data_IF_253922613292
#
_entry.id   IF_253922613292
#
_cell.length_a   1.000
_cell.length_b   1.000
_cell.length_c   1.000
_cell.angle_alpha   90.00
_cell.angle_beta   90.00
_cell.angle_gamma   90.00
#
_symmetry.space_group_name_H-M   'P 1'
#
loop_
_entity.id
_entity.type
_entity.pdbx_description
1 polymer ?
#
# COMPACT_ATOMS: atom_id res chain seq x y z
N UNK A 1 21.35 5.37 -27.83
CA UNK A 1 20.15 4.58 -27.59
C UNK A 1 19.54 5.33 -26.47
N UNK A 2 18.40 5.66 -26.29
CA UNK A 2 17.33 5.88 -25.16
C UNK A 2 17.14 5.50 -24.62
N UNK A 3 16.73 5.83 -23.07
CA UNK A 3 16.61 4.75 -21.71
C UNK A 3 14.86 5.04 -22.25
N UNK A 4 14.50 3.85 -22.33
CA UNK A 4 12.63 3.66 -22.54
C UNK A 4 12.31 3.54 -20.96
N UNK A 5 11.45 4.77 -21.36
CA UNK A 5 10.70 4.97 -20.08
C UNK A 5 10.01 4.06 -19.48
N UNK A 6 11.11 2.99 -18.75
CA UNK A 6 10.17 2.07 -17.75
C UNK A 6 10.17 2.27 -16.31
N UNK A 7 9.99 3.46 -15.85
CA UNK A 7 10.34 3.98 -14.58
C UNK A 7 8.20 4.34 -14.63
N UNK A 8 7.88 4.20 -15.31
CA UNK A 8 6.30 4.73 -15.55
C UNK A 8 5.61 3.36 -14.45
N UNK A 9 5.64 2.20 -14.35
CA UNK A 9 4.76 1.29 -13.59
C UNK A 9 5.00 1.06 -12.35
N UNK A 10 5.84 2.37 -11.66
CA UNK A 10 5.71 2.23 -10.02
C UNK A 10 4.76 3.17 -9.13
N UNK A 11 3.81 3.73 -10.37
CA UNK A 11 2.51 5.01 -10.10
C UNK A 11 1.02 3.93 -10.47
N UNK A 12 1.21 3.11 -10.25
CA UNK A 12 0.04 2.12 -10.73
C UNK A 12 -0.79 2.00 -9.26
N UNK A 13 -0.86 3.80 -8.94
CA UNK A 13 -2.16 3.81 -7.73
C UNK A 13 -3.34 3.70 -8.50
N UNK A 14 -4.17 2.82 -8.33
CA UNK A 14 -5.50 3.08 -8.91
C UNK A 14 -6.30 3.98 -8.28
N UNK A 15 -5.74 5.04 -9.46
CA UNK A 15 -6.53 6.36 -9.21
C UNK A 15 -8.07 5.87 -9.27
N UNK A 16 -9.22 6.11 -8.10
CA UNK A 16 -10.64 6.06 -8.43
C UNK A 16 -11.09 7.03 -9.06
N UNK A 17 -11.53 7.82 -10.12
CA UNK A 17 -12.07 9.01 -10.38
C UNK A 17 -13.43 8.46 -9.75
N UNK A 18 -14.21 8.95 -8.69
CA UNK A 18 -15.51 8.92 -7.81
C UNK A 18 -15.99 10.18 -8.54
N UNK A 19 -16.96 9.84 -9.85
CA UNK A 19 -18.05 10.91 -9.76
C UNK A 19 -19.08 10.86 -8.40
N UNK A 20 -18.75 12.37 -7.75
CA UNK A 20 -19.76 12.70 -6.63
C UNK A 20 -20.98 13.08 -6.88
N UNK A 21 -21.87 12.55 -6.57
CA UNK A 21 -23.15 13.16 -6.62
C UNK A 21 -24.03 13.82 -5.31
N UNK A 22 -23.90 15.23 -5.07
CA UNK A 22 -23.97 15.75 -4.29
C UNK A 22 -25.31 15.62 -3.39
N UNK A 23 -25.49 15.32 -2.32
CA UNK A 23 -26.60 15.85 -1.56
C UNK A 23 -26.25 16.33 -0.35
N UNK A 24 -27.16 17.69 -0.19
CA UNK A 24 -26.85 18.26 0.82
C UNK A 24 -28.09 18.44 1.99
N UNK A 25 -27.58 18.07 3.04
CA UNK A 25 -28.89 17.70 3.83
C UNK A 25 -27.98 19.27 5.29
N UNK A 26 -28.91 19.40 5.88
CA UNK A 26 -28.77 21.01 6.86
C UNK A 26 -29.13 19.75 8.40
N UNK A 27 -28.20 20.07 9.49
CA UNK A 27 -27.90 20.18 10.81
C UNK A 27 -29.32 20.32 11.39
N UNK A 28 -29.66 19.87 12.12
CA UNK A 28 -30.44 19.94 13.61
C UNK A 28 -29.90 19.33 14.56
N UNK A 29 -28.96 20.19 15.32
CA UNK A 29 -28.66 20.34 16.96
C UNK A 29 -29.53 20.33 17.56
N UNK A 30 -29.37 18.74 18.83
CA UNK A 30 -29.78 18.60 20.03
C UNK A 30 -28.78 18.18 20.96
N UNK A 31 -28.72 19.18 21.83
CA UNK A 31 -28.05 19.10 23.34
C UNK A 31 -28.56 18.00 24.18
N UNK A 32 -27.86 17.04 24.31
CA UNK A 32 -27.80 16.40 26.24
C UNK A 32 -26.20 15.89 26.25
N UNK A 33 -26.33 16.76 27.45
CA UNK A 33 -24.82 16.06 28.05
C UNK A 33 -25.11 15.21 29.35
N UNK A 34 -24.41 14.15 28.54
CA UNK A 34 -23.94 13.00 29.55
C UNK A 34 -22.11 12.76 30.14
N UNK A 35 -21.78 13.08 30.61
CA UNK A 35 -20.16 12.66 31.41
C UNK A 35 -20.01 11.56 31.49
N UNK A 36 -19.38 10.45 30.96
CA UNK A 36 -19.19 9.18 30.75
C UNK A 36 -17.27 9.43 30.30
N UNK A 37 -16.86 8.80 31.43
CA UNK A 37 -15.65 8.59 31.35
C UNK A 37 -15.43 7.60 30.18
N UNK A 38 -14.16 7.73 29.31
CA UNK A 38 -13.77 6.63 28.07
C UNK A 38 -13.23 5.71 29.27
N UNK A 39 -13.94 5.01 29.20
CA UNK A 39 -13.46 3.75 29.37
C UNK A 39 -12.81 2.91 28.42
N UNK A 40 -11.32 2.87 28.74
CA UNK A 40 -10.25 2.78 27.59
C UNK A 40 -11.09 1.17 27.31
N UNK A 41 -11.58 0.88 25.81
CA UNK A 41 -11.83 -0.62 25.26
C UNK A 41 -10.33 -0.99 24.74
N UNK A 42 -9.50 -1.52 25.22
CA UNK A 42 -8.79 -2.21 24.44
C UNK A 42 -9.30 -3.37 23.64
N UNK A 43 -9.45 -2.50 22.10
CA UNK A 43 -9.44 -3.83 20.81
C UNK A 43 -8.35 -4.31 20.97
N UNK A 44 -8.73 -5.93 21.42
CA UNK A 44 -7.94 -6.86 21.16
C UNK A 44 -6.33 -6.82 19.90
N UNK A 45 -5.45 -6.94 20.01
CA UNK A 45 -4.49 -6.58 19.51
C UNK A 45 -4.64 -7.67 18.13
N UNK A 46 -4.67 -7.40 16.74
CA UNK A 46 -5.15 -8.02 15.68
C UNK A 46 -4.18 -9.46 15.41
N UNK A 47 -4.89 -10.73 15.24
CA UNK A 47 -4.30 -11.94 14.71
C UNK A 47 -3.48 -11.83 13.72
N UNK A 48 -1.81 -12.04 13.29
CA UNK A 48 -1.32 -11.99 12.11
C UNK A 48 -1.10 -13.22 11.04
N UNK A 49 -1.27 -12.89 9.78
CA UNK A 49 -0.72 -14.37 9.26
C UNK A 49 0.29 -13.94 8.16
N UNK A 50 1.41 -14.88 8.01
CA UNK A 50 2.35 -14.61 6.79
C UNK A 50 1.79 -14.95 5.71
N UNK A 51 1.84 -13.79 4.83
CA UNK A 51 1.07 -13.66 3.76
C UNK A 51 2.69 -14.15 2.60
N UNK A 52 2.71 -14.78 1.61
CA UNK A 52 4.14 -15.50 0.85
C UNK A 52 3.42 -14.73 -1.05
N UNK A 53 4.46 -14.36 -1.02
CA UNK A 53 4.51 -13.56 -2.92
C UNK A 53 5.67 -14.92 -3.63
N UNK A 54 5.86 -14.07 -4.68
CA UNK A 54 7.37 -14.32 -5.39
C UNK A 54 8.49 -14.15 -5.15
N UNK A 55 9.02 -15.19 -3.95
CA UNK A 55 10.52 -14.69 -3.57
C UNK A 55 10.60 -13.40 -2.40
N UNK A 56 9.20 -13.78 -1.78
CA UNK A 56 9.00 -12.84 -0.44
C UNK A 56 7.68 -13.32 0.32
N UNK A 57 8.02 -12.65 1.97
CA UNK A 57 6.77 -13.31 2.85
C UNK A 57 6.68 -11.90 3.70
N UNK A 58 5.75 -11.87 4.09
CA UNK A 58 5.59 -10.33 5.13
C UNK A 58 4.15 -10.83 5.57
N UNK A 59 4.36 -10.78 7.39
CA UNK A 59 3.31 -10.80 8.17
C UNK A 59 1.99 -9.90 7.98
N UNK A 60 0.90 -9.77 7.97
CA UNK A 60 -0.25 -8.60 8.12
C UNK A 60 -0.97 -9.42 8.97
N UNK A 61 -1.91 -8.41 9.65
CA UNK A 61 -3.10 -8.70 10.38
C UNK A 61 -3.86 -9.45 9.39
N UNK A 62 -4.85 -10.75 10.02
CA UNK A 62 -5.60 -11.67 9.62
C UNK A 62 -6.54 -11.30 8.59
N UNK A 63 -7.11 -9.88 8.74
CA UNK A 63 -8.32 -9.69 7.96
C UNK A 63 -7.66 -9.17 6.34
N UNK A 64 -6.36 -9.11 6.41
CA UNK A 64 -5.59 -9.21 4.56
C UNK A 64 -5.77 -10.68 4.31
N UNK A 65 -6.40 -9.86 2.58
CA UNK A 65 -6.60 -11.78 1.79
C UNK A 65 -5.59 -11.22 0.00
N UNK A 66 -4.72 -12.28 -0.37
CA UNK A 66 -4.05 -11.84 -1.26
C UNK A 66 -2.73 -13.15 -0.99
N UNK A 67 -1.39 -12.38 -1.91
CA UNK A 67 -0.79 -13.68 -2.42
C UNK A 67 0.06 -12.84 -3.20
N UNK A 68 0.81 -14.27 -4.22
CA UNK A 68 1.32 -14.41 -5.44
C UNK A 68 0.43 -13.89 -6.14
N UNK A 69 0.53 -13.08 -6.98
CA UNK A 69 -0.51 -12.48 -8.11
C UNK A 69 -0.26 -13.76 -9.36
N UNK A 70 1.19 -13.90 -9.62
CA UNK A 70 1.22 -15.08 -10.76
C UNK A 70 1.09 -16.59 -10.50
N UNK A 71 0.33 -16.41 -9.06
CA UNK A 71 -0.68 -18.16 -8.94
C UNK A 71 -1.88 -17.51 -8.98
N UNK A 72 -2.46 -18.18 -10.25
CA UNK A 72 -4.03 -18.33 -10.67
C UNK A 72 -4.90 -18.44 -9.70
N UNK A 73 -4.84 -19.18 -9.10
CA UNK A 73 -5.65 -19.44 -7.45
C UNK A 73 -5.67 -18.68 -6.57
N UNK A 74 -4.14 -18.11 -6.41
CA UNK A 74 -4.58 -16.96 -4.90
C UNK A 74 -4.91 -15.99 -6.11
N UNK A 75 -4.41 -15.42 -7.48
CA UNK A 75 -5.34 -13.93 -8.09
C UNK A 75 -6.44 -14.61 -7.96
N UNK A 76 -7.18 -15.36 -8.41
CA UNK A 76 -8.51 -15.85 -8.70
C UNK A 76 -9.46 -15.80 -7.39
N UNK A 77 -8.90 -16.74 -6.23
CA UNK A 77 -9.29 -16.55 -4.65
C UNK A 77 -9.57 -14.77 -4.41
N UNK A 78 -8.46 -13.81 -4.70
CA UNK A 78 -8.46 -12.46 -4.29
C UNK A 78 -9.64 -11.67 -5.37
N UNK A 79 -10.03 -12.23 -6.58
CA UNK A 79 -10.47 -11.59 -7.18
C UNK A 79 -12.27 -11.48 -6.95
N UNK A 80 -12.42 -12.69 -6.54
CA UNK A 80 -13.68 -13.11 -6.14
C UNK A 80 -14.27 -12.30 -4.75
N UNK A 81 -13.28 -12.04 -4.21
CA UNK A 81 -13.70 -11.77 -3.01
C UNK A 81 -13.63 -10.25 -2.89
N UNK A 82 -12.84 -9.79 -4.08
CA UNK A 82 -12.90 -8.45 -3.82
C UNK A 82 -13.61 -7.29 -4.69
N UNK A 83 -14.61 -8.38 -5.75
CA UNK A 83 -15.94 -8.13 -6.63
C UNK A 83 -16.78 -8.42 -5.63
N UNK A 84 -16.93 -9.29 -4.36
CA UNK A 84 -18.22 -8.74 -3.69
C UNK A 84 -18.21 -7.55 -2.68
N UNK A 85 -16.99 -7.01 -2.53
CA UNK A 85 -16.87 -5.84 -1.54
C UNK A 85 -17.11 -4.76 -3.12
N UNK A 86 -16.13 -4.46 -3.93
CA UNK A 86 -16.75 -3.53 -5.11
C UNK A 86 -16.16 -4.16 -6.40
N UNK A 87 -17.46 -4.18 -6.97
CA UNK A 87 -17.25 -4.73 -8.58
C UNK A 87 -15.89 -3.62 -9.93
N UNK A 88 -15.80 -2.58 -9.43
CA UNK A 88 -14.12 -1.98 -9.92
C UNK A 88 -13.18 -2.11 -9.18
N UNK A 89 -12.94 -3.31 -8.34
CA UNK A 89 -11.76 -4.15 -8.28
C UNK A 89 -11.75 -5.02 -9.49
N UNK A 90 -13.03 -5.39 -10.09
CA UNK A 90 -12.55 -6.51 -11.41
C UNK A 90 -11.97 -6.62 -12.33
N UNK A 91 -12.22 -4.70 -12.56
CA UNK A 91 -10.90 -4.34 -13.78
C UNK A 91 -10.22 -3.91 -12.94
N UNK A 92 -9.45 -3.85 -12.01
CA UNK A 92 -7.86 -3.86 -11.58
C UNK A 92 -7.32 -4.70 -11.61
N UNK A 93 -8.06 -6.21 -11.44
CA UNK A 93 -7.29 -7.71 -11.12
C UNK A 93 -6.98 -7.73 -12.44
N UNK A 94 -8.36 -7.76 -13.42
CA UNK A 94 -8.12 -7.93 -15.03
C UNK A 94 -6.79 -7.43 -15.34
N UNK A 95 -5.83 -5.90 -14.84
CA UNK A 95 -4.89 -5.37 -15.14
C UNK A 95 -3.45 -6.26 -14.77
N UNK A 96 -3.78 -6.64 -13.40
CA UNK A 96 -3.17 -7.48 -12.53
C UNK A 96 -2.85 -8.57 -13.56
N UNK A 97 -3.15 -9.23 -14.26
CA UNK A 97 -3.77 -10.65 -14.74
C UNK A 97 -2.77 -10.47 -16.08
N UNK A 98 -2.87 -9.01 -16.79
CA UNK A 98 -1.85 -8.80 -18.19
C UNK A 98 -0.36 -9.02 -17.77
N UNK A 99 -0.24 -8.60 -16.30
CA UNK A 99 1.33 -8.28 -16.23
C UNK A 99 1.66 -8.68 -14.79
N UNK A 100 1.46 -10.27 -14.44
CA UNK A 100 1.65 -10.77 -12.70
C UNK A 100 2.10 -11.29 -12.40
N UNK A 101 4.10 -10.84 -13.38
CA UNK A 101 4.86 -10.89 -12.64
C UNK A 101 5.50 -9.58 -12.18
N UNK A 102 4.57 -8.61 -12.56
CA UNK A 102 5.09 -7.40 -12.54
C UNK A 102 5.13 -7.20 -10.74
N UNK A 103 4.07 -7.98 -10.29
CA UNK A 103 4.16 -7.12 -8.63
C UNK A 103 4.20 -9.17 -7.76
N UNK A 104 5.50 -8.69 -7.24
CA UNK A 104 5.84 -10.12 -6.45
C UNK A 104 4.76 -10.69 -4.93
N UNK A 105 4.12 -9.46 -4.38
CA UNK A 105 3.24 -9.92 -3.75
C UNK A 105 1.86 -8.70 -4.02
N UNK A 106 0.77 -8.96 -3.28
CA UNK A 106 -0.27 -8.10 -3.65
C UNK A 106 -1.63 -8.60 -2.62
N UNK A 107 -1.39 -7.63 -1.41
CA UNK A 107 -2.50 -8.19 -0.32
C UNK A 107 -3.69 -7.20 0.00
N UNK A 108 -5.04 -7.38 0.15
CA UNK A 108 -5.69 -6.42 0.40
C UNK A 108 -6.72 -6.37 1.96
N UNK A 109 -6.70 -4.98 3.30
CA UNK A 109 -7.62 -5.77 3.87
C UNK A 109 -8.82 -5.66 3.17
N UNK A 110 -9.58 -6.82 3.52
CA UNK A 110 -11.32 -7.27 3.12
C UNK A 110 -11.97 -6.76 4.32
N UNK A 111 -11.71 -6.11 5.74
CA UNK A 111 -12.76 -5.97 6.12
C UNK A 111 -12.94 -4.87 6.97
N UNK A 112 -12.21 -4.17 6.25
CA UNK A 112 -12.24 -2.35 6.48
C UNK A 112 -12.07 -1.99 5.42
N UNK A 113 -13.80 -1.88 5.31
CA UNK A 113 -14.39 -0.62 3.71
C UNK A 113 -14.67 0.74 4.38
N UNK A 114 -14.63 1.18 5.38
CA UNK A 114 -14.89 2.36 6.09
C UNK A 114 -15.59 3.44 5.58
N UNK A 115 -14.00 3.94 4.46
CA UNK A 115 -13.48 4.64 3.74
C UNK A 115 -13.67 4.59 2.08
N UNK A 116 -14.72 3.65 1.70
CA UNK A 116 -14.85 3.50 0.60
C UNK A 116 -13.01 3.21 -0.19
N UNK A 117 -12.15 3.02 0.20
CA UNK A 117 -10.77 2.60 -0.16
C UNK A 117 -10.40 1.30 0.42
N UNK A 118 -9.92 0.33 -0.15
CA UNK A 118 -9.82 -0.89 0.60
C UNK A 118 -8.12 -0.57 0.68
N UNK A 119 -7.76 -0.63 1.82
CA UNK A 119 -6.10 -0.82 2.39
C UNK A 119 -5.64 -1.56 1.88
N UNK A 120 -4.56 -2.06 1.20
CA UNK A 120 -3.92 -2.61 0.56
C UNK A 120 -1.95 -2.54 0.74
N UNK A 121 -1.34 -3.58 0.58
CA UNK A 121 0.23 -3.76 0.09
C UNK A 121 -0.20 -4.29 -0.93
N UNK A 122 1.44 -4.02 -1.76
CA UNK A 122 2.44 -4.74 -2.55
C UNK A 122 3.67 -4.74 -2.67
N UNK A 123 4.39 -5.50 -3.02
CA UNK A 123 5.83 -5.52 -3.62
C UNK A 123 6.02 -5.76 -4.66
N UNK A 124 6.88 -4.82 -5.16
CA UNK A 124 7.23 -4.74 -6.42
C UNK A 124 8.69 -5.20 -5.95
N UNK A 125 9.52 -4.98 -7.70
CA UNK A 125 11.21 -5.16 -7.80
C UNK A 125 11.44 -4.43 -8.87
N UNK A 126 12.50 -3.68 -8.65
CA UNK A 126 13.17 -3.32 -9.84
C UNK A 126 14.29 -3.17 -10.07
N UNK A 127 15.10 -3.55 -11.26
CA UNK A 127 16.34 -3.86 -11.66
C UNK A 127 16.88 -2.27 -12.02
N UNK A 128 18.72 -2.06 -11.04
CA UNK A 128 19.29 -0.86 -11.31
C UNK A 128 20.80 -1.60 -11.67
N UNK A 129 21.02 -0.13 -12.46
CA UNK A 129 22.52 -0.29 -12.60
C UNK A 129 23.56 -0.47 -11.39
N UNK A 130 24.41 -1.58 -11.89
CA UNK A 130 25.40 -1.77 -10.79
C UNK A 130 25.98 -0.89 -9.99
N UNK A 131 26.08 -0.42 -9.11
CA UNK A 131 26.82 -0.04 -7.93
C UNK A 131 25.40 1.60 -7.41
N UNK A 132 24.53 1.59 -8.60
CA UNK A 132 23.91 2.58 -7.58
C UNK A 132 23.21 2.14 -6.28
N UNK A 133 23.54 3.00 -5.55
CA UNK A 133 23.20 3.58 -4.49
C UNK A 133 21.89 3.69 -3.67
N UNK A 134 21.59 3.41 -2.55
CA UNK A 134 20.02 3.23 -2.26
C UNK A 134 20.02 4.79 -2.07
N UNK A 135 20.92 6.26 -1.54
CA UNK A 135 20.52 7.35 -1.84
C UNK A 135 20.17 7.75 -3.13
N UNK A 136 20.78 7.55 -4.13
CA UNK A 136 20.67 7.93 -5.51
C UNK A 136 19.34 7.53 -6.14
N UNK A 137 19.28 6.05 -5.73
CA UNK A 137 17.55 5.81 -5.96
C UNK A 137 16.59 6.42 -5.61
N UNK A 138 17.19 6.82 -4.19
CA UNK A 138 15.75 7.00 -3.51
C UNK A 138 15.42 8.68 -3.80
N UNK A 139 16.96 9.72 -3.98
CA UNK A 139 16.47 11.07 -5.17
C UNK A 139 15.67 10.70 -6.44
N UNK A 140 16.47 9.69 -7.04
CA UNK A 140 15.22 9.67 -8.14
C UNK A 140 14.09 9.32 -8.04
N UNK A 141 13.94 8.13 -7.56
CA UNK A 141 12.39 7.84 -7.23
C UNK A 141 11.46 9.48 -6.52
N UNK A 142 12.20 9.81 -5.41
CA UNK A 142 11.22 11.30 -5.11
C UNK A 142 11.24 12.09 -6.15
N UNK A 143 11.81 12.95 -6.90
CA UNK A 143 12.13 13.33 -7.93
C UNK A 143 10.77 13.09 -9.13
N UNK A 144 10.68 11.54 -9.40
CA UNK A 144 9.49 11.23 -10.17
C UNK A 144 8.15 11.15 -9.50
N UNK A 145 8.27 10.69 -8.17
CA UNK A 145 6.48 11.00 -7.28
C UNK A 145 6.32 12.25 -7.41
N UNK A 146 7.30 13.44 -7.11
CA UNK A 146 6.82 14.90 -6.94
C UNK A 146 6.07 15.23 -7.98
N UNK A 147 6.26 14.84 -9.10
CA UNK A 147 5.34 14.84 -10.18
C UNK A 147 3.44 14.72 -10.18
N UNK A 148 3.24 13.80 -9.25
CA UNK A 148 1.45 13.65 -8.85
C UNK A 148 1.18 13.63 -7.33
N UNK A 149 2.63 13.66 -6.99
CA UNK A 149 2.37 13.19 -4.90
C UNK A 149 2.99 14.44 -4.05
N UNK A 150 2.57 14.63 -3.05
CA UNK A 150 3.33 15.63 -1.68
C UNK A 150 4.00 14.70 -1.27
N UNK A 151 5.31 14.88 -1.12
CA UNK A 151 6.19 13.94 -0.45
C UNK A 151 6.25 14.76 1.16
N UNK A 152 5.36 13.74 1.88
CA UNK A 152 5.36 14.10 3.22
C UNK A 152 6.85 14.24 4.11
N UNK A 153 7.21 12.92 4.22
CA UNK A 153 8.14 12.19 4.33
C UNK A 153 9.38 11.75 3.59
N UNK A 154 10.97 11.99 3.76
CA UNK A 154 11.85 11.07 3.02
C UNK A 154 13.04 10.73 4.10
N UNK A 155 13.44 9.13 4.33
CA UNK A 155 14.26 9.32 5.21
C UNK A 155 15.10 8.22 5.13
N UNK A 156 16.40 7.46 4.95
CA UNK A 156 16.99 6.46 5.26
C UNK A 156 16.58 6.23 6.69
N UNK A 157 15.89 4.78 7.23
CA UNK A 157 15.70 3.98 8.41
C UNK A 157 16.27 2.58 8.59
N UNK A 158 17.01 2.25 10.07
CA UNK A 158 17.94 0.89 10.13
C UNK A 158 16.45 -0.32 9.69
N UNK A 159 17.07 -1.17 9.10
CA UNK A 159 15.74 -2.69 8.84
C UNK A 159 17.47 -3.99 9.72
N UNK A 160 17.21 -4.27 10.92
CA UNK A 160 18.05 -5.37 11.24
C UNK A 160 19.82 -4.62 11.49
N UNK A 161 20.35 -5.05 10.42
CA UNK A 161 21.81 -4.66 10.49
C UNK A 161 22.10 -3.63 9.07
N UNK A 162 21.18 -3.43 7.92
CA UNK A 162 20.76 -3.11 6.35
C UNK A 162 19.99 -1.46 7.14
N UNK A 163 19.89 -0.76 5.90
CA UNK A 163 19.58 0.29 5.73
C UNK A 163 18.66 0.23 4.66
N UNK A 164 17.68 0.83 4.97
CA UNK A 164 16.14 0.76 3.92
C UNK A 164 16.00 2.11 3.72
N UNK A 165 15.23 2.94 2.32
CA UNK A 165 14.66 3.82 2.49
C UNK A 165 13.01 3.82 2.67
N UNK A 166 12.51 5.29 3.22
CA UNK A 166 10.93 5.27 3.64
C UNK A 166 10.78 6.27 2.83
N UNK A 167 10.07 6.37 2.68
CA UNK A 167 8.84 7.51 2.13
C UNK A 167 7.11 7.65 2.03
N UNK A 168 6.52 8.54 2.79
CA UNK A 168 5.40 8.97 2.93
C UNK A 168 4.98 10.34 1.66
N UNK A 169 3.49 9.73 1.09
CA UNK A 169 3.15 10.31 0.07
C UNK A 169 2.02 10.78 0.15
N UNK A 170 1.29 11.62 -0.49
CA UNK A 170 0.00 11.97 -0.60
C UNK A 170 -0.20 12.92 -1.98
N UNK A 171 -1.38 11.75 -2.60
CA UNK A 171 -1.66 12.86 -3.89
C UNK A 171 -1.96 14.14 -4.16
N UNK A 172 -1.20 14.86 -5.16
CA UNK A 172 -1.59 16.48 -5.10
C UNK A 172 -3.26 16.69 -5.50
N UNK A 173 -3.78 15.92 -6.28
CA UNK A 173 -5.42 16.12 -6.59
C UNK A 173 -5.85 15.68 -5.44
N UNK A 174 -7.40 16.36 -5.32
CA UNK A 174 -8.08 16.07 -4.78
C UNK A 174 -9.15 14.94 -4.62
N UNK A 175 -8.97 14.57 -5.83
CA UNK A 175 -9.76 13.08 -6.26
C UNK A 175 -10.00 12.00 -5.62
N UNK A 176 -8.96 11.66 -4.30
CA UNK A 176 -8.79 10.27 -4.04
C UNK A 176 -7.84 10.85 -2.46
N UNK A 177 -8.38 10.74 -1.26
CA UNK A 177 -7.36 11.07 -0.43
C UNK A 177 -6.96 9.66 0.36
N UNK A 178 -5.96 9.22 -0.43
CA UNK A 178 -5.28 8.27 -0.09
C UNK A 178 -3.53 8.48 0.62
N UNK A 179 -3.32 8.27 1.07
CA UNK A 179 -1.58 8.17 1.80
C UNK A 179 -0.65 6.93 1.58
N UNK A 180 0.57 7.26 0.88
CA UNK A 180 0.74 5.99 0.73
C UNK A 180 2.43 6.15 1.77
N UNK A 181 2.89 4.74 2.15
CA UNK A 181 4.12 4.49 2.88
C UNK A 181 5.17 3.70 2.29
N UNK A 182 6.16 4.04 1.59
CA UNK A 182 7.11 3.02 1.22
C UNK A 182 8.15 2.83 1.67
N UNK A 183 8.73 1.51 2.19
CA UNK A 183 9.91 0.64 1.99
C UNK A 183 10.56 0.41 0.37
N UNK A 184 12.13 0.73 1.00
CA UNK A 184 12.81 0.70 -0.46
C UNK A 184 14.50 -0.34 0.06
N UNK A 185 14.14 -1.70 0.07
CA UNK A 185 14.72 -2.55 0.17
C UNK A 185 16.02 -2.65 -0.62
N UNK A 186 17.54 -2.03 -0.68
CA UNK A 186 18.51 -2.77 -1.61
C UNK A 186 18.74 -4.19 -1.46
N UNK A 187 18.84 -5.09 -2.31
CA UNK A 187 19.17 -6.40 -2.52
C UNK A 187 20.40 -6.64 -3.69
N UNK A 188 21.50 -6.62 -3.38
CA UNK A 188 22.07 -6.24 -4.44
C UNK A 188 22.16 -6.08 -6.24
N UNK A 189 21.76 -5.86 -7.36
CA UNK A 189 21.22 -4.96 -8.19
C UNK A 189 19.49 -4.32 -8.56
N UNK A 190 19.01 -4.97 -6.96
CA UNK A 190 17.59 -5.07 -7.28
C UNK A 190 16.95 -3.83 -5.69
N UNK A 191 16.22 -3.65 -6.16
CA UNK A 191 15.87 -2.74 -5.39
C UNK A 191 13.89 -3.11 -5.12
N UNK A 192 13.87 -3.50 -3.58
CA UNK A 192 12.62 -4.18 -3.53
C UNK A 192 11.49 -2.74 -3.10
N UNK A 193 10.73 -2.79 -3.51
CA UNK A 193 9.38 -1.65 -2.83
C UNK A 193 8.59 -2.04 -2.24
N UNK A 194 7.97 -2.12 -0.86
CA UNK A 194 6.77 -2.05 -0.31
C UNK A 194 6.33 -1.20 -0.38
N UNK A 195 5.03 -1.01 -0.99
CA UNK A 195 4.20 0.22 -0.56
C UNK A 195 2.79 -0.10 0.01
N UNK A 196 2.40 0.19 1.16
CA UNK A 196 0.94 0.20 1.77
C UNK A 196 0.45 1.38 1.52
N UNK A 197 -0.82 1.17 1.30
CA UNK A 197 -1.49 2.39 0.63
C UNK A 197 -3.04 2.57 1.08
N UNK A 198 -3.58 3.34 1.86
CA UNK A 198 -4.95 3.73 2.49
C UNK A 198 -5.27 5.11 2.49
N UNK A 199 -7.07 5.33 3.19
CA UNK A 199 -7.11 6.39 2.96
C UNK A 199 -6.00 7.30 3.85
N UNK A 200 -6.68 8.56 3.86
CA UNK A 200 -6.01 9.73 4.07
C UNK A 200 -6.38 9.75 5.99
N UNK A 201 -7.78 9.56 6.11
CA UNK A 201 -7.91 9.42 7.25
C UNK A 201 -7.80 8.29 8.28
N UNK A 202 -7.26 6.93 7.53
CA UNK A 202 -6.51 5.71 7.95
C UNK A 202 -5.47 5.87 8.50
N UNK A 203 -4.76 6.32 7.80
CA UNK A 203 -3.56 6.20 7.63
C UNK A 203 -2.49 6.60 9.16
N UNK A 204 -2.93 7.50 10.20
CA UNK A 204 -2.16 7.25 11.25
C UNK A 204 -2.09 6.12 12.26
N UNK A 205 -3.66 6.19 12.07
CA UNK A 205 -4.23 4.83 13.02
C UNK A 205 -3.59 3.66 12.13
N UNK A 206 -3.45 3.30 11.11
CA UNK A 206 -2.80 1.97 10.54
C UNK A 206 -1.41 1.94 10.64
N UNK A 207 -0.68 3.13 10.72
CA UNK A 207 0.79 2.83 10.48
C UNK A 207 1.71 2.02 11.27
N UNK A 208 1.43 2.51 12.60
CA UNK A 208 1.65 1.33 13.95
C UNK A 208 1.99 -0.66 12.87
N UNK A 209 0.57 -0.53 12.53
CA UNK A 209 0.72 -1.98 11.69
C UNK A 209 1.79 -2.07 10.56
N UNK A 210 1.42 -0.96 10.22
CA UNK A 210 2.44 -0.87 8.47
C UNK A 210 3.61 -1.58 9.17
N UNK A 211 4.47 -1.12 9.91
CA UNK A 211 5.38 -0.56 10.00
C UNK A 211 5.90 -2.12 11.33
N UNK A 212 4.99 -2.48 11.85
CA UNK A 212 5.35 -4.07 12.08
C UNK A 212 5.34 -5.08 11.52
N UNK A 213 4.56 -4.39 10.19
CA UNK A 213 4.27 -5.73 9.12
C UNK A 213 5.69 -5.45 8.41
N UNK A 214 5.65 -4.34 7.83
CA UNK A 214 7.69 -4.49 7.18
C UNK A 214 8.78 -4.67 8.26
N UNK A 215 8.78 -4.80 9.43
CA UNK A 215 9.70 -5.92 10.24
C UNK A 215 9.94 -6.97 10.31
N UNK A 216 8.62 -7.55 9.57
CA UNK A 216 8.24 -9.37 8.89
C UNK A 216 9.03 -9.30 7.69
N UNK A 217 9.27 -8.62 6.92
CA UNK A 217 9.53 -8.65 5.64
C UNK A 217 10.43 -9.27 4.89
N UNK A 218 10.54 -10.72 4.65
CA UNK A 218 12.14 -11.05 4.27
C UNK A 218 11.86 -11.36 3.03
N UNK A 219 13.11 -12.21 1.70
CA UNK A 219 13.25 -12.49 0.57
C UNK A 219 13.28 -13.51 1.38
N UNK A 220 12.62 -14.84 0.55
CA UNK A 220 12.69 -15.74 0.40
C UNK A 220 13.70 -16.65 -1.12
N UNK A 221 14.20 -17.85 -1.18
CA UNK A 221 14.42 -18.15 -2.21
C UNK A 221 13.46 -19.25 -2.25
#
# INVERSE_FOLDING_TARGET
MTPRNWWLMICMSLLITSVGCNQQETPQATTSNQTNSPQATTSPSPSWKVIKGNSVEISLPSSYEGGNPSNEQDLNALASKLKTINPEYEQRIAAIKQNPNAIALLAFDTQNNQSGFLTNVNVTTQSVENGTTLDKYLQAATQQLTTQYDILERKVVPLGKDQVGRIITQPKSSGAPIKQLFYIVPKGNRFWLITYSTSQTEFDQRLPNFEQSFRSFKLIS
#
